data_IF_073756095164
#
_entry.id   IF_073756095164
#
_cell.length_a   1.000
_cell.length_b   1.000
_cell.length_c   1.000
_cell.angle_alpha   90.00
_cell.angle_beta   90.00
_cell.angle_gamma   90.00
#
_symmetry.space_group_name_H-M   'P 1'
#
loop_
_entity.id
_entity.type
_entity.pdbx_description
1 polymer ?
#
# COMPACT_ATOMS: atom_id res chain seq x y z
N UNK A 1 -40.12 47.30 -52.92
CA UNK A 1 -38.43 46.74 -52.86
C UNK A 1 -37.49 47.43 -52.08
N UNK A 2 -37.23 46.94 -50.83
CA UNK A 2 -35.81 47.73 -50.03
C UNK A 2 -34.91 46.58 -50.32
N UNK A 3 -33.82 47.43 -50.92
CA UNK A 3 -32.71 46.44 -50.98
C UNK A 3 -31.99 46.60 -49.64
N UNK A 4 -31.73 45.20 -49.04
CA UNK A 4 -31.20 44.96 -47.98
C UNK A 4 -29.26 45.06 -48.54
N UNK A 5 -28.67 46.28 -48.23
CA UNK A 5 -27.52 46.63 -48.38
C UNK A 5 -27.25 45.39 -47.28
N UNK A 6 -26.06 44.14 -47.76
CA UNK A 6 -25.35 43.49 -47.29
C UNK A 6 -24.37 44.23 -47.01
N UNK A 7 -24.03 44.94 -45.64
CA UNK A 7 -22.51 45.94 -45.61
C UNK A 7 -21.73 44.54 -45.38
N UNK A 8 -20.82 44.15 -46.33
CA UNK A 8 -19.35 42.61 -45.56
C UNK A 8 -18.91 43.72 -44.72
N UNK A 9 -18.75 43.18 -43.46
CA UNK A 9 -18.17 43.69 -42.69
C UNK A 9 -16.90 42.78 -42.21
N UNK A 10 -15.78 42.35 -42.91
CA UNK A 10 -14.67 42.08 -42.91
C UNK A 10 -14.19 42.35 -41.62
N UNK A 11 -14.41 41.63 -40.92
CA UNK A 11 -13.38 41.73 -39.52
C UNK A 11 -12.27 41.59 -40.05
N UNK A 12 -11.53 42.20 -39.01
CA UNK A 12 -10.10 42.12 -38.98
C UNK A 12 -9.36 40.86 -39.13
N UNK A 13 -9.00 40.26 -39.64
CA UNK A 13 -8.28 39.09 -39.21
C UNK A 13 -7.42 38.96 -37.48
N UNK A 14 -6.93 39.96 -37.43
CA UNK A 14 -5.90 40.82 -36.86
C UNK A 14 -6.95 40.93 -35.33
N UNK A 15 -8.37 41.47 -35.48
CA UNK A 15 -8.63 41.60 -34.20
C UNK A 15 -9.37 40.25 -33.72
N UNK A 16 -9.61 39.09 -34.45
CA UNK A 16 -9.88 37.88 -34.41
C UNK A 16 -8.75 37.16 -32.76
N UNK A 17 -7.35 37.61 -33.89
CA UNK A 17 -6.04 36.66 -33.11
C UNK A 17 -5.63 37.33 -31.97
N UNK A 18 -5.80 39.15 -31.64
CA UNK A 18 -6.03 39.31 -30.29
C UNK A 18 -6.84 38.51 -29.08
N UNK A 19 -8.08 38.47 -29.54
CA UNK A 19 -9.17 38.12 -28.84
C UNK A 19 -8.93 36.32 -28.75
N UNK A 20 -8.37 35.73 -29.28
CA UNK A 20 -8.55 34.43 -29.19
C UNK A 20 -6.93 34.44 -28.73
N UNK A 21 -5.94 34.33 -28.85
CA UNK A 21 -4.91 34.03 -27.72
C UNK A 21 -4.60 34.43 -26.59
N UNK A 22 -5.65 35.65 -25.31
CA UNK A 22 -6.05 35.47 -23.95
C UNK A 22 -6.61 34.33 -23.98
N UNK A 23 -7.64 33.84 -24.66
CA UNK A 23 -8.24 32.79 -24.14
C UNK A 23 -7.46 31.44 -23.85
N UNK A 24 -6.27 31.19 -25.50
CA UNK A 24 -6.16 29.75 -25.69
C UNK A 24 -4.83 29.79 -24.29
N UNK A 25 -4.24 30.91 -24.06
CA UNK A 25 -3.33 31.29 -23.27
C UNK A 25 -4.16 30.33 -22.15
N UNK A 26 -5.11 31.28 -21.32
CA UNK A 26 -5.96 30.70 -19.95
C UNK A 26 -6.51 29.02 -20.06
N UNK A 27 -6.68 28.82 -21.47
CA UNK A 27 -7.11 27.20 -21.51
C UNK A 27 -5.62 26.27 -21.39
N UNK A 28 -4.51 27.01 -21.77
CA UNK A 28 -3.34 26.01 -22.27
C UNK A 28 -3.07 25.60 -20.71
N UNK A 29 -3.03 26.74 -19.84
CA UNK A 29 -3.35 26.83 -18.30
C UNK A 29 -3.54 26.26 -17.53
N UNK A 30 -4.82 26.29 -17.67
CA UNK A 30 -6.02 25.50 -17.10
C UNK A 30 -5.27 23.57 -17.35
N UNK A 31 -5.67 23.72 -18.33
CA UNK A 31 -4.77 22.00 -19.02
C UNK A 31 -3.88 21.70 -18.84
N UNK A 32 -2.53 22.25 -18.39
CA UNK A 32 -1.12 22.13 -17.66
C UNK A 32 -1.61 21.91 -16.16
N UNK A 33 -2.10 22.63 -15.41
CA UNK A 33 -2.66 22.69 -14.08
C UNK A 33 -3.30 21.09 -13.44
N UNK A 34 -4.30 21.04 -14.67
CA UNK A 34 -5.08 19.62 -14.59
C UNK A 34 -4.26 18.40 -14.60
N UNK A 35 -3.11 18.51 -16.00
CA UNK A 35 -2.16 17.32 -15.62
C UNK A 35 -1.02 17.24 -14.73
N UNK A 36 -0.57 18.23 -14.52
CA UNK A 36 0.22 18.35 -13.00
C UNK A 36 -0.87 17.61 -12.11
N UNK A 37 -1.94 18.09 -11.62
CA UNK A 37 -2.51 17.52 -10.51
C UNK A 37 -2.62 15.97 -10.77
N UNK A 38 -2.91 15.35 -12.30
CA UNK A 38 -3.28 14.18 -12.25
C UNK A 38 -1.98 13.48 -12.05
N UNK A 39 -0.08 14.54 -12.74
CA UNK A 39 0.72 13.49 -12.71
C UNK A 39 1.32 13.68 -10.79
N UNK A 40 1.35 14.13 -10.07
CA UNK A 40 0.72 14.40 -8.49
C UNK A 40 0.32 13.22 -7.76
N UNK A 41 -0.73 12.60 -8.28
CA UNK A 41 -1.52 11.75 -7.92
C UNK A 41 -1.18 10.17 -8.27
N UNK A 42 -0.83 10.46 -9.69
CA UNK A 42 -0.32 9.07 -9.75
C UNK A 42 1.36 8.61 -9.61
N UNK A 43 1.82 9.95 -9.13
CA UNK A 43 2.90 9.82 -8.08
C UNK A 43 2.80 9.30 -6.69
N UNK A 44 1.66 9.59 -6.36
CA UNK A 44 1.52 9.27 -4.98
C UNK A 44 0.46 8.12 -4.82
N UNK A 45 0.19 7.84 -5.85
CA UNK A 45 -0.38 5.90 -5.89
C UNK A 45 0.66 5.07 -5.96
N UNK A 46 1.53 5.20 -6.76
CA UNK A 46 2.96 4.29 -7.34
C UNK A 46 3.07 4.24 -5.97
N UNK A 47 3.49 5.81 -5.21
CA UNK A 47 4.42 5.46 -3.79
C UNK A 47 3.56 4.60 -2.71
N UNK A 48 2.59 4.82 -2.51
CA UNK A 48 1.42 3.81 -2.15
C UNK A 48 1.41 2.23 -2.06
N UNK A 49 1.30 1.96 -3.90
CA UNK A 49 1.34 0.86 -4.11
C UNK A 49 2.54 -0.13 -3.68
N UNK A 50 3.82 0.93 -3.31
CA UNK A 50 5.47 0.31 -3.58
C UNK A 50 5.04 0.13 -2.09
N UNK A 51 5.01 1.21 -1.25
CA UNK A 51 4.71 1.05 -0.05
C UNK A 51 4.08 -0.34 0.87
N UNK A 52 2.94 -0.31 0.37
CA UNK A 52 1.80 -1.52 0.71
C UNK A 52 2.20 -3.06 0.33
N UNK A 53 3.28 -3.36 -0.86
CA UNK A 53 3.67 -4.16 -1.51
C UNK A 53 5.17 -4.54 -0.46
N UNK A 54 5.75 -3.21 0.17
CA UNK A 54 6.71 -3.55 1.18
C UNK A 54 6.10 -4.10 2.59
N UNK A 55 5.13 -2.84 3.05
CA UNK A 55 4.40 -3.53 3.72
C UNK A 55 4.38 -5.02 3.96
N UNK A 56 3.22 -5.18 3.25
CA UNK A 56 2.81 -6.97 2.95
C UNK A 56 4.17 -8.03 3.22
N UNK A 57 5.28 -7.33 2.00
CA UNK A 57 6.77 -8.38 2.52
C UNK A 57 7.00 -8.66 4.15
N UNK A 58 7.13 -7.36 4.59
CA UNK A 58 7.99 -6.95 6.08
C UNK A 58 7.22 -8.00 6.62
N UNK A 59 5.84 -7.91 6.77
CA UNK A 59 4.82 -8.85 7.39
C UNK A 59 4.94 -10.08 7.44
N UNK A 60 5.06 -10.29 5.56
CA UNK A 60 5.29 -11.89 6.02
C UNK A 60 6.43 -12.35 6.25
N UNK A 61 7.76 -11.60 6.33
CA UNK A 61 9.51 -12.08 6.81
C UNK A 61 9.17 -12.35 8.48
N UNK A 62 8.34 -11.07 8.61
CA UNK A 62 8.14 -10.98 10.38
C UNK A 62 7.77 -12.68 11.20
N UNK A 63 6.64 -12.40 10.39
CA UNK A 63 5.21 -13.64 11.04
C UNK A 63 6.11 -14.88 10.88
N UNK A 64 6.56 -15.04 9.77
CA UNK A 64 7.45 -16.28 9.52
C UNK A 64 8.75 -16.34 10.56
N UNK A 65 9.70 -15.24 10.83
CA UNK A 65 10.54 -15.58 11.70
C UNK A 65 9.99 -15.60 12.83
N UNK A 66 8.62 -15.13 13.72
CA UNK A 66 8.05 -15.66 14.72
C UNK A 66 7.28 -17.12 15.14
N UNK A 67 7.25 -17.74 13.71
CA UNK A 67 6.63 -19.02 13.64
C UNK A 67 7.72 -19.66 14.26
N UNK A 68 8.46 -19.61 13.10
CA UNK A 68 9.80 -20.68 13.96
C UNK A 68 10.14 -20.46 15.20
N UNK A 69 10.61 -19.50 15.72
CA UNK A 69 10.23 -19.19 16.87
C UNK A 69 9.61 -20.10 18.00
N UNK A 70 8.19 -19.83 17.84
CA UNK A 70 7.29 -20.45 18.61
C UNK A 70 7.08 -22.44 18.10
N UNK A 71 7.26 -22.35 17.20
CA UNK A 71 7.50 -24.16 16.38
C UNK A 71 8.82 -24.39 17.56
N UNK A 72 10.09 -24.24 17.22
CA UNK A 72 11.35 -23.61 18.54
C UNK A 72 10.70 -24.14 20.06
N UNK A 73 9.86 -23.02 20.52
CA UNK A 73 9.39 -22.89 21.60
C UNK A 73 8.44 -23.72 21.94
N UNK A 74 7.84 -24.61 21.31
CA UNK A 74 7.29 -25.35 21.80
C UNK A 74 7.96 -26.86 21.38
N UNK A 75 8.87 -27.36 20.47
CA UNK A 75 9.21 -28.38 20.41
C UNK A 75 10.47 -28.37 21.28
N UNK A 76 11.22 -27.13 21.61
CA UNK A 76 11.87 -27.48 22.87
C UNK A 76 13.61 -27.42 21.89
N UNK A 77 14.68 -27.80 22.68
CA UNK A 77 16.38 -27.99 21.95
C UNK A 77 16.00 -29.39 21.22
N UNK A 78 14.68 -30.04 21.45
CA UNK A 78 14.92 -31.37 20.68
C UNK A 78 13.90 -31.61 19.47
N UNK A 79 14.25 -31.62 18.68
CA UNK A 79 13.34 -31.40 17.19
C UNK A 79 13.81 -33.31 16.71
N UNK A 80 13.29 -34.00 17.77
CA UNK A 80 13.09 -35.13 17.51
C UNK A 80 11.66 -35.43 17.12
N UNK A 81 11.98 -37.08 16.21
CA UNK A 81 10.58 -37.38 15.26
C UNK A 81 9.51 -37.40 16.00
N UNK A 82 9.91 -38.08 17.39
CA UNK A 82 9.01 -38.44 18.35
C UNK A 82 8.11 -37.21 19.23
N UNK A 83 8.99 -36.10 19.02
CA UNK A 83 8.24 -34.70 19.54
C UNK A 83 7.58 -34.12 18.48
N UNK A 84 7.95 -34.11 17.50
CA UNK A 84 6.97 -33.47 16.42
C UNK A 84 6.41 -34.16 16.10
N UNK A 85 5.57 -35.39 16.25
CA UNK A 85 4.62 -36.59 15.97
C UNK A 85 3.43 -36.13 17.32
N UNK A 86 4.07 -35.86 18.32
CA UNK A 86 2.75 -35.63 19.25
C UNK A 86 2.59 -34.28 19.22
N UNK A 87 3.65 -33.04 18.73
CA UNK A 87 3.33 -31.77 18.71
C UNK A 87 1.92 -31.09 17.90
N UNK A 88 1.84 -32.08 16.71
CA UNK A 88 1.39 -31.96 15.29
C UNK A 88 0.34 -32.63 14.90
N UNK A 89 -1.06 -32.53 14.59
CA UNK A 89 -1.79 -33.44 13.67
C UNK A 89 -1.10 -34.56 12.78
N UNK A 90 -1.81 -35.49 12.62
CA UNK A 90 -1.20 -36.54 11.52
C UNK A 90 -0.98 -36.00 9.90
N UNK A 91 -2.36 -35.13 9.66
CA UNK A 91 -2.58 -34.50 8.80
C UNK A 91 -1.78 -33.12 8.22
N UNK A 92 -1.22 -32.40 9.13
CA UNK A 92 -0.55 -31.88 9.03
C UNK A 92 0.53 -31.21 7.77
N UNK A 93 0.29 -30.62 7.18
CA UNK A 93 1.43 -30.45 6.25
C UNK A 93 2.93 -29.72 6.71
N UNK A 94 2.67 -28.76 8.17
CA UNK A 94 3.89 -28.75 8.54
C UNK A 94 4.95 -29.69 9.59
N UNK A 95 4.30 -30.60 9.57
CA UNK A 95 4.37 -31.89 10.20
C UNK A 95 5.39 -32.65 9.24
N UNK A 96 4.48 -32.80 8.46
CA UNK A 96 5.23 -33.28 6.95
C UNK A 96 6.34 -32.75 6.37
N UNK A 97 6.73 -31.20 6.56
CA UNK A 97 7.70 -30.64 5.96
C UNK A 97 8.87 -30.57 6.88
N UNK A 98 8.30 -30.69 8.69
CA UNK A 98 9.32 -30.19 9.64
C UNK A 98 10.04 -32.18 9.86
N UNK A 99 9.59 -33.07 9.19
CA UNK A 99 9.93 -34.61 9.39
C UNK A 99 11.13 -34.75 7.70
N UNK A 100 10.71 -34.12 6.96
CA UNK A 100 11.54 -33.77 6.00
C UNK A 100 12.52 -33.19 6.00
N UNK A 101 12.36 -31.91 7.19
CA UNK A 101 13.65 -31.15 6.97
C UNK A 101 13.45 -30.00 6.07
N UNK A 102 12.38 -29.81 5.70
CA UNK A 102 11.97 -29.22 5.11
C UNK A 102 12.21 -27.12 5.10
N UNK A 103 12.86 -25.90 4.97
CA UNK A 103 12.97 -25.00 5.15
C UNK A 103 11.39 -24.44 4.99
N UNK A 104 10.72 -24.08 6.45
CA UNK A 104 9.43 -23.11 7.18
C UNK A 104 8.87 -22.59 5.55
N UNK A 105 10.03 -21.49 5.22
CA UNK A 105 9.96 -20.19 4.33
C UNK A 105 9.33 -21.04 3.24
N UNK A 106 8.94 -21.81 2.75
CA UNK A 106 8.53 -22.67 1.44
C UNK A 106 7.30 -23.25 1.59
N UNK A 107 6.37 -23.05 2.76
CA UNK A 107 5.06 -23.05 3.41
C UNK A 107 4.62 -22.44 3.36
N UNK A 108 3.21 -22.05 3.05
CA UNK A 108 2.41 -20.86 2.65
C UNK A 108 1.90 -20.58 4.10
N UNK A 109 2.41 -19.14 5.01
CA UNK A 109 1.82 -18.89 6.23
C UNK A 109 0.92 -19.32 6.92
N UNK A 110 -0.08 -19.31 6.24
CA UNK A 110 -1.38 -19.28 6.34
C UNK A 110 -1.75 -20.96 6.37
N UNK A 111 -1.23 -22.02 5.80
CA UNK A 111 -1.57 -23.19 6.62
C UNK A 111 -0.54 -23.07 7.94
N UNK A 112 0.62 -22.49 8.04
CA UNK A 112 1.61 -23.00 8.90
C UNK A 112 0.61 -22.04 10.31
N UNK A 113 -0.19 -21.44 10.00
CA UNK A 113 -0.66 -21.05 11.05
C UNK A 113 -1.88 -21.56 11.84
N UNK A 114 -2.56 -22.34 10.60
CA UNK A 114 -3.54 -23.38 11.23
C UNK A 114 -3.47 -24.85 12.03
N UNK A 115 -1.87 -25.05 11.38
CA UNK A 115 -1.80 -26.40 11.95
C UNK A 115 -0.96 -25.83 13.50
N UNK A 116 0.10 -24.85 13.40
CA UNK A 116 0.46 -24.93 14.63
C UNK A 116 -0.57 -23.98 15.78
N UNK A 117 -1.91 -23.28 15.47
CA UNK A 117 -2.78 -23.34 16.82
C UNK A 117 -4.26 -24.11 16.56
N UNK A 118 -3.54 -25.26 15.83
CA UNK A 118 -5.24 -26.48 15.84
C UNK A 118 -6.17 -25.68 15.09
N UNK A 119 -6.23 -24.55 14.09
CA UNK A 119 -7.32 -23.60 13.83
C UNK A 119 -7.49 -22.39 14.43
N UNK A 120 -7.35 -22.75 15.63
CA UNK A 120 -8.46 -21.41 16.68
C UNK A 120 -8.00 -19.98 16.47
N UNK A 121 -8.83 -19.58 15.38
CA UNK A 121 -8.81 -18.47 14.95
C UNK A 121 -8.62 -17.39 16.17
N UNK A 122 -8.71 -17.38 17.33
CA UNK A 122 -8.86 -16.26 18.63
C UNK A 122 -6.92 -16.81 18.79
N UNK A 123 -6.53 -17.54 18.99
CA UNK A 123 -4.92 -17.24 19.09
C UNK A 123 -4.23 -17.05 17.77
N UNK A 124 -4.83 -17.46 16.59
CA UNK A 124 -3.91 -16.67 15.38
C UNK A 124 -4.33 -15.33 15.36
N UNK A 125 -5.16 -14.92 16.09
CA UNK A 125 -5.57 -13.53 15.52
C UNK A 125 -4.81 -12.69 16.97
N UNK A 126 -4.31 -13.20 18.16
CA UNK A 126 -3.87 -12.73 19.26
C UNK A 126 -2.27 -12.92 18.76
N UNK A 127 -2.06 -13.90 18.38
CA UNK A 127 -0.29 -13.71 17.53
C UNK A 127 0.31 -12.91 16.88
N UNK A 128 -0.92 -12.91 15.74
CA UNK A 128 -0.57 -11.81 14.50
C UNK A 128 -0.27 -10.65 15.03
N UNK A 129 -1.33 -10.03 16.30
CA UNK A 129 -1.55 -8.73 16.86
C UNK A 129 0.04 -8.25 17.24
N UNK A 130 0.29 -9.91 18.13
CA UNK A 130 1.41 -9.71 19.14
C UNK A 130 2.73 -9.37 17.76
N UNK A 131 2.86 -9.98 16.87
CA UNK A 131 4.05 -9.53 15.64
C UNK A 131 3.66 -8.22 15.30
N UNK A 132 2.37 -8.13 14.78
CA UNK A 132 2.22 -6.33 14.24
C UNK A 132 2.69 -5.51 15.56
N UNK A 133 2.50 -5.58 16.72
CA UNK A 133 2.70 -4.76 17.85
C UNK A 133 4.57 -4.60 17.72
N UNK A 134 5.20 -5.68 17.70
CA UNK A 134 6.53 -6.21 18.16
C UNK A 134 6.96 -5.18 17.04
N UNK A 135 6.94 -5.19 15.46
CA UNK A 135 7.59 -4.31 14.71
C UNK A 135 7.05 -3.38 13.96
N UNK A 136 6.26 -2.76 15.00
CA UNK A 136 5.25 -1.82 14.68
C UNK A 136 6.06 -0.62 14.28
N UNK A 137 6.91 -0.35 14.41
CA UNK A 137 8.11 1.08 14.04
C UNK A 137 8.93 1.01 13.04
N UNK A 138 9.32 -0.50 12.91
CA UNK A 138 10.31 -0.68 12.04
C UNK A 138 9.25 -0.74 10.23
N UNK A 139 7.84 -1.25 10.62
CA UNK A 139 7.59 -1.38 9.67
C UNK A 139 6.93 0.18 8.62
N UNK A 140 6.60 1.24 9.58
CA UNK A 140 6.56 2.57 9.68
C UNK A 140 8.26 2.89 8.74
N UNK A 141 8.81 2.58 9.54
CA UNK A 141 10.11 2.87 8.85
C UNK A 141 10.35 2.54 7.33
N UNK A 142 9.91 1.81 7.10
CA UNK A 142 10.46 0.36 6.02
C UNK A 142 9.41 1.03 4.76
N UNK A 143 7.94 1.39 5.32
CA UNK A 143 7.39 1.49 4.19
C UNK A 143 7.52 3.65 4.42
N UNK A 144 7.95 3.93 5.17
CA UNK A 144 8.20 5.37 5.12
C UNK A 144 9.48 5.86 3.72
N UNK A 145 10.26 5.14 4.13
CA UNK A 145 11.76 4.82 3.09
C UNK A 145 11.36 4.21 1.43
N UNK A 146 10.80 3.26 1.58
CA UNK A 146 10.18 2.67 0.37
C UNK A 146 9.47 3.96 -0.43
N UNK A 147 7.73 4.79 -0.19
CA UNK A 147 7.58 5.32 -0.46
C UNK A 147 7.86 7.28 -0.70
N UNK A 148 8.94 7.76 0.03
CA UNK A 148 9.98 8.54 -0.76
C UNK A 148 10.72 7.58 -1.77
N UNK A 149 11.35 6.53 -2.18
CA UNK A 149 12.07 6.52 -3.03
C UNK A 149 11.25 6.14 -3.83
N UNK A 150 9.84 6.05 -4.13
CA UNK A 150 8.96 6.09 -5.40
C UNK A 150 7.70 7.32 -5.61
N UNK A 151 8.48 9.10 -5.28
CA UNK A 151 8.00 9.98 -5.26
C UNK A 151 6.92 10.46 -4.15
N UNK A 152 6.84 9.74 -3.10
CA UNK A 152 5.88 10.19 -2.29
C UNK A 152 7.00 10.95 -0.94
N UNK A 153 6.22 11.54 -0.30
CA UNK A 153 6.28 12.52 1.12
C UNK A 153 6.79 11.84 2.30
N UNK A 154 7.14 12.50 3.44
CA UNK A 154 7.91 11.50 4.38
C UNK A 154 6.64 11.12 5.19
N UNK A 155 5.41 11.91 5.18
CA UNK A 155 3.78 11.28 6.03
C UNK A 155 3.23 10.38 5.26
N UNK A 156 2.37 9.77 5.92
CA UNK A 156 1.74 8.49 5.66
C UNK A 156 0.55 7.63 6.42
N UNK A 157 -0.05 7.05 6.07
CA UNK A 157 -0.78 6.00 6.90
C UNK A 157 -0.41 4.32 6.34
N UNK A 158 -0.10 3.48 7.27
CA UNK A 158 -0.65 2.17 6.96
C UNK A 158 -1.63 1.65 8.00
N UNK A 159 -2.58 1.06 7.25
CA UNK A 159 -3.81 0.86 7.31
C UNK A 159 -3.84 -0.91 7.05
N UNK A 160 -3.82 -1.75 8.39
CA UNK A 160 -4.26 -3.16 8.31
C UNK A 160 -5.04 -3.31 9.54
N UNK A 161 -6.04 -4.78 8.88
CA UNK A 161 -6.25 -5.40 7.59
C UNK A 161 -7.03 -3.86 6.53
N UNK A 162 -7.31 -3.93 5.33
CA UNK A 162 -8.18 -3.31 4.67
C UNK A 162 -8.51 -4.75 3.58
N UNK A 163 -10.19 -5.31 3.59
CA UNK A 163 -10.56 -6.51 2.39
C UNK A 163 -9.15 -7.20 2.43
N UNK A 164 -8.60 -7.52 3.38
CA UNK A 164 -7.98 -9.17 3.57
C UNK A 164 -6.43 -8.43 2.75
N UNK A 165 -6.24 -6.93 2.62
CA UNK A 165 -4.76 -6.74 2.49
C UNK A 165 -4.33 -5.23 3.07
N UNK A 166 -3.18 -5.23 3.22
CA UNK A 166 -2.45 -3.81 3.76
C UNK A 166 -2.73 -2.69 3.06
N UNK A 167 -3.46 -1.63 3.32
CA UNK A 167 -3.60 -0.68 2.61
C UNK A 167 -2.57 0.54 3.33
N UNK A 168 -1.96 1.49 2.15
CA UNK A 168 -1.12 2.45 2.67
C UNK A 168 -1.97 3.78 2.17
N UNK A 169 -1.92 4.43 2.73
CA UNK A 169 -2.16 6.27 2.57
C UNK A 169 -0.97 7.22 2.25
N UNK A 170 -0.53 7.49 1.07
CA UNK A 170 0.69 8.27 0.97
C UNK A 170 0.06 9.65 0.36
N UNK A 171 1.32 10.49 0.40
CA UNK A 171 0.96 11.80 0.05
C UNK A 171 2.18 12.39 -1.12
N UNK A 172 1.60 13.13 -1.73
CA UNK A 172 2.96 13.61 -2.74
C UNK A 172 2.80 15.39 -2.98
N UNK A 173 3.58 16.29 -2.58
CA UNK A 173 3.29 17.87 -2.55
C UNK A 173 2.67 18.18 -4.15
N UNK A 174 2.07 19.05 -4.22
CA UNK A 174 1.84 19.37 -5.19
C UNK A 174 2.04 20.54 -5.53
N UNK A 175 3.24 20.38 -6.66
CA UNK A 175 4.21 21.67 -7.45
C UNK A 175 3.19 22.28 -8.25
N UNK A 176 2.30 23.68 -8.38
CA UNK A 176 1.68 23.65 -9.87
C UNK A 176 2.96 24.79 -10.29
N UNK A 177 2.64 24.74 -11.61
CA UNK A 177 3.67 25.65 -12.34
C UNK A 177 3.23 27.19 -12.02
N UNK A 178 2.32 27.59 -11.79
CA UNK A 178 1.50 28.72 -11.60
C UNK A 178 1.00 28.86 -10.01
N UNK A 179 1.26 29.82 -9.31
CA UNK A 179 0.68 29.80 -8.17
C UNK A 179 1.10 29.06 -6.98
N UNK A 180 2.66 28.62 -7.09
CA UNK A 180 3.11 28.26 -6.12
C UNK A 180 3.20 28.50 -4.52
N UNK A 181 3.38 30.04 -4.20
CA UNK A 181 2.85 30.44 -2.91
C UNK A 181 1.66 30.21 -2.58
N UNK A 182 0.59 29.81 -3.43
CA UNK A 182 -0.70 29.68 -2.86
C UNK A 182 -0.97 28.47 -2.16
N UNK A 183 -0.48 27.01 -3.17
CA UNK A 183 -0.16 25.79 -2.77
C UNK A 183 0.74 25.16 -2.49
N UNK A 184 1.56 26.15 -1.44
CA UNK A 184 3.13 25.35 -1.04
C UNK A 184 2.80 24.18 0.07
N UNK A 185 1.69 24.23 0.95
CA UNK A 185 1.20 23.33 1.60
C UNK A 185 0.41 22.36 1.27
N UNK A 186 -0.01 21.96 0.09
CA UNK A 186 -1.43 21.38 -0.74
C UNK A 186 -0.51 20.01 -1.27
N UNK A 187 -1.03 18.77 -0.82
CA UNK A 187 -0.64 17.43 -0.72
C UNK A 187 -1.79 16.95 -1.80
N UNK A 188 -1.47 16.17 -2.91
CA UNK A 188 -1.88 15.29 -3.12
C UNK A 188 -2.43 14.06 -2.57
N UNK A 189 -3.30 12.91 -2.10
CA UNK A 189 -3.25 12.01 -1.47
C UNK A 189 -3.49 10.88 -2.59
N UNK A 190 -2.59 9.80 -2.20
CA UNK A 190 -3.00 8.15 -3.24
C UNK A 190 -3.12 7.01 -2.34
N UNK A 191 -4.04 6.32 -2.78
CA UNK A 191 -3.72 4.76 -1.71
C UNK A 191 -3.54 3.67 -3.00
N UNK A 192 -2.62 2.85 -2.17
CA UNK A 192 -2.35 1.47 -2.17
C UNK A 192 -2.09 0.49 -1.56
N UNK A 193 -2.65 -0.37 -2.24
CA UNK A 193 -3.36 -1.93 -1.67
C UNK A 193 -1.65 -2.85 -2.13
N UNK A 194 -1.32 -3.76 -0.88
CA UNK A 194 -0.89 -4.77 -1.05
C UNK A 194 -1.69 -6.30 -1.82
N UNK A 195 -1.00 -7.12 -1.60
CA UNK A 195 -1.66 -8.70 -2.28
C UNK A 195 -2.48 -8.88 -0.85
N UNK A 196 -3.21 -9.98 -1.39
CA UNK A 196 -4.22 -10.73 -0.58
C UNK A 196 -3.76 -11.69 0.30
N UNK A 197 -3.59 -11.30 1.94
CA UNK A 197 -3.03 -12.71 2.61
C UNK A 197 -4.57 -13.49 3.69
N UNK A 198 -4.24 -14.08 3.63
CA UNK A 198 -5.27 -15.19 4.40
C UNK A 198 -5.70 -15.03 5.80
N UNK A 199 -4.43 -14.88 6.44
CA UNK A 199 -4.07 -14.40 7.73
C UNK A 199 -4.78 -13.00 7.99
N UNK A 200 -4.81 -12.25 7.20
CA UNK A 200 -5.31 -10.67 7.63
C UNK A 200 -6.78 -11.05 7.33
N UNK A 201 -7.35 -11.81 6.33
CA UNK A 201 -9.27 -12.25 6.98
C UNK A 201 -9.44 -12.25 8.19
N UNK A 202 -8.21 -12.71 9.28
CA UNK A 202 -8.75 -13.09 10.64
C UNK A 202 -8.87 -12.01 11.27
N UNK A 203 -8.26 -10.94 10.96
CA UNK A 203 -8.38 -10.23 11.84
C UNK A 203 -9.46 -8.94 11.48
N UNK A 204 -10.27 -7.98 12.60
CA UNK A 204 -10.81 -7.13 12.38
C UNK A 204 -10.35 -5.97 11.47
N UNK A 205 -11.41 -5.57 10.64
CA UNK A 205 -11.23 -4.18 9.91
C UNK A 205 -10.56 -3.39 10.12
N UNK A 206 -9.44 -2.69 9.78
CA UNK A 206 -8.80 -1.25 10.23
C UNK A 206 -8.07 -1.72 11.99
N UNK A 207 -7.93 -2.95 11.97
CA UNK A 207 -7.49 -3.02 13.76
C UNK A 207 -6.27 -2.45 14.05
N UNK A 208 -5.49 -2.41 13.42
CA UNK A 208 -4.22 -1.08 13.10
C UNK A 208 -3.96 -0.20 12.20
N UNK A 209 -3.47 0.76 12.62
CA UNK A 209 -3.62 2.20 12.02
C UNK A 209 -1.89 2.47 12.57
N UNK A 210 -0.94 2.58 11.59
CA UNK A 210 0.33 3.65 11.67
C UNK A 210 0.71 4.57 10.88
N UNK A 211 0.69 5.57 11.61
CA UNK A 211 1.37 7.04 11.11
C UNK A 211 2.90 6.89 10.67
N UNK A 212 3.32 7.20 9.87
CA UNK A 212 4.98 7.05 9.72
C UNK A 212 4.93 8.34 8.96
#
# INVERSE_FOLDING_TARGET
MRCFLIRKRRGSVTTAWVGSIPVFVLFALFVGAIAIAWASHSSAQVAADAGALVATKKMDEWIGLELEDEIRNLLGNDFSEEAIEEAFPEDSKLKEALLEGKPLDDLPIDEVLQDLFDGNEQLIREFLKTVFNKHRQELAVAVRDYVKQNGGDDQGKIIIPVHDRVRVEARTRYQPVIFQEYFSDTYVEGDGYGPKRLYLKLLPEKMVEIKY
#
